data_IF_299616429172
#
_entry.id   IF_299616429172
#
_cell.length_a   1.000
_cell.length_b   1.000
_cell.length_c   1.000
_cell.angle_alpha   90.00
_cell.angle_beta   90.00
_cell.angle_gamma   90.00
#
_symmetry.space_group_name_H-M   'P 1'
#
loop_
_entity.id
_entity.type
_entity.pdbx_description
1 polymer ?
#
# COMPACT_ATOMS: atom_id res chain seq x y z
N UNK A 1 43.77 36.69 -33.59
CA UNK A 1 43.39 35.67 -32.63
C UNK A 1 44.29 36.05 -31.23
N UNK A 2 43.26 36.44 -30.01
CA UNK A 2 44.43 36.54 -28.31
C UNK A 2 44.84 35.83 -28.15
N UNK A 3 46.36 35.39 -27.99
CA UNK A 3 46.86 34.51 -27.08
C UNK A 3 45.97 34.15 -25.88
N UNK A 4 45.66 34.74 -25.27
CA UNK A 4 44.86 34.31 -24.26
C UNK A 4 43.45 33.69 -24.28
N UNK A 5 43.05 33.77 -25.43
CA UNK A 5 41.75 32.65 -26.24
C UNK A 5 42.73 31.27 -26.32
N UNK A 6 43.99 31.51 -27.43
CA UNK A 6 44.35 30.15 -27.84
C UNK A 6 44.90 29.06 -25.97
N UNK A 7 45.59 30.12 -25.30
CA UNK A 7 46.16 29.42 -24.26
C UNK A 7 45.03 28.76 -23.52
N UNK A 8 43.98 29.57 -23.03
CA UNK A 8 42.53 28.67 -22.34
C UNK A 8 41.83 27.39 -23.11
N UNK A 9 41.92 27.71 -24.76
CA UNK A 9 41.47 26.18 -25.09
C UNK A 9 42.51 25.33 -25.76
N UNK A 10 43.78 25.72 -25.66
CA UNK A 10 45.02 24.81 -25.18
C UNK A 10 44.31 23.81 -24.04
N UNK A 11 44.28 24.81 -23.00
CA UNK A 11 44.23 24.14 -21.66
C UNK A 11 42.88 22.93 -21.16
N UNK A 12 41.74 23.89 -21.92
CA UNK A 12 40.76 22.94 -22.21
C UNK A 12 40.80 21.55 -22.66
N UNK A 13 41.36 21.58 -24.12
CA UNK A 13 41.88 20.57 -25.01
C UNK A 13 42.63 19.22 -23.82
N UNK A 14 43.21 20.07 -23.09
CA UNK A 14 44.10 18.80 -21.68
C UNK A 14 43.45 18.24 -21.29
N UNK A 15 42.58 18.97 -20.71
CA UNK A 15 41.30 18.18 -19.64
C UNK A 15 40.26 17.41 -20.19
N UNK A 16 40.00 17.42 -21.90
CA UNK A 16 38.86 16.80 -22.55
C UNK A 16 39.48 15.43 -22.66
N UNK A 17 40.69 14.84 -22.69
CA UNK A 17 40.85 13.48 -22.97
C UNK A 17 40.37 12.25 -22.83
N UNK A 18 39.41 12.36 -22.00
CA UNK A 18 38.26 11.24 -21.70
C UNK A 18 37.57 11.54 -22.53
N UNK A 19 36.80 12.26 -23.76
CA UNK A 19 36.23 12.01 -24.34
C UNK A 19 36.71 11.31 -25.66
N UNK A 20 35.74 10.74 -27.09
CA UNK A 20 35.87 10.76 -28.04
C UNK A 20 36.75 11.72 -29.00
N UNK A 21 37.84 11.18 -29.94
CA UNK A 21 38.58 12.37 -30.70
C UNK A 21 37.76 13.22 -31.37
N UNK A 22 36.65 12.81 -31.88
CA UNK A 22 36.01 13.53 -32.68
C UNK A 22 35.14 14.33 -31.96
N UNK A 23 34.21 14.21 -30.91
CA UNK A 23 33.42 14.92 -30.11
C UNK A 23 34.29 16.57 -28.90
N UNK A 24 35.79 16.06 -28.92
CA UNK A 24 36.33 16.86 -28.50
C UNK A 24 36.42 17.59 -28.87
N UNK A 25 37.42 17.46 -30.59
CA UNK A 25 36.99 18.48 -31.35
C UNK A 25 35.50 19.59 -31.74
N UNK A 26 35.09 18.89 -31.73
CA UNK A 26 33.41 19.50 -31.99
C UNK A 26 33.67 20.50 -31.24
N UNK A 27 33.31 20.09 -29.74
CA UNK A 27 33.45 21.06 -28.47
C UNK A 27 34.41 22.08 -28.20
N UNK A 28 35.45 21.21 -28.63
CA UNK A 28 36.74 22.61 -28.67
C UNK A 28 36.57 24.05 -29.19
N UNK A 29 36.14 23.66 -30.78
CA UNK A 29 35.81 24.19 -31.66
C UNK A 29 34.74 25.47 -31.33
N UNK A 30 33.43 25.00 -30.66
CA UNK A 30 32.37 25.49 -30.17
C UNK A 30 32.73 26.74 -29.74
N UNK A 31 33.64 26.22 -28.15
CA UNK A 31 34.03 27.18 -27.46
C UNK A 31 34.83 28.24 -27.97
N UNK A 32 35.92 27.76 -29.21
CA UNK A 32 37.14 28.90 -29.59
C UNK A 32 35.90 29.40 -30.48
N UNK A 33 35.60 29.41 -31.47
CA UNK A 33 34.00 30.08 -32.09
C UNK A 33 33.27 31.05 -30.86
N UNK A 34 32.55 30.66 -29.84
CA UNK A 34 31.91 31.60 -28.98
C UNK A 34 32.64 32.76 -28.18
N UNK A 35 34.50 32.49 -28.08
CA UNK A 35 35.79 33.50 -27.13
C UNK A 35 35.69 34.28 -28.30
N UNK A 36 35.95 33.67 -29.38
CA UNK A 36 36.03 34.67 -30.88
C UNK A 36 35.37 35.64 -30.99
N UNK A 37 34.42 35.10 -30.81
CA UNK A 37 32.87 36.09 -31.75
C UNK A 37 32.57 37.10 -30.20
N UNK A 38 32.85 36.94 -29.01
CA UNK A 38 33.02 37.35 -27.86
C UNK A 38 34.38 38.68 -27.44
N UNK A 39 34.28 39.65 -27.17
CA UNK A 39 35.72 40.93 -26.91
C UNK A 39 36.06 40.09 -25.77
N UNK A 40 36.24 38.80 -26.00
CA UNK A 40 37.55 37.60 -24.09
C UNK A 40 38.58 39.10 -24.66
N UNK A 41 39.06 40.22 -23.51
CA UNK A 41 40.93 40.99 -23.92
C UNK A 41 41.40 39.91 -22.78
N UNK A 42 40.23 39.38 -21.78
CA UNK A 42 41.52 39.01 -20.28
C UNK A 42 40.73 37.55 -20.00
N UNK A 43 41.76 36.45 -19.82
CA UNK A 43 41.68 35.31 -18.66
C UNK A 43 40.38 35.47 -17.91
N UNK A 44 40.90 36.60 -16.78
CA UNK A 44 39.46 36.55 -15.92
C UNK A 44 38.19 36.60 -16.45
N UNK A 45 37.87 37.40 -17.55
CA UNK A 45 36.32 37.56 -18.00
C UNK A 45 36.27 36.38 -18.87
N UNK A 46 37.30 35.48 -19.01
CA UNK A 46 36.77 33.47 -19.62
C UNK A 46 36.29 32.88 -18.41
N UNK A 47 37.22 33.05 -17.80
CA UNK A 47 37.00 31.88 -16.32
C UNK A 47 35.86 32.78 -15.33
N UNK A 48 35.28 33.97 -15.60
CA UNK A 48 34.15 34.44 -15.06
C UNK A 48 32.66 34.28 -15.57
N UNK A 49 32.95 33.97 -17.05
CA UNK A 49 31.65 33.29 -17.53
C UNK A 49 32.00 32.14 -17.90
N UNK A 50 32.84 31.39 -18.63
CA UNK A 50 32.79 29.82 -18.46
C UNK A 50 33.84 29.08 -17.58
N UNK A 51 33.90 29.75 -16.43
CA UNK A 51 35.03 29.03 -14.87
C UNK A 51 36.41 28.47 -16.15
N UNK A 52 37.01 28.14 -15.07
CA UNK A 52 38.69 27.67 -15.61
C UNK A 52 38.57 26.49 -16.14
N UNK A 53 39.69 26.38 -17.02
CA UNK A 53 39.51 25.15 -17.89
C UNK A 53 38.87 23.62 -17.77
N UNK A 54 39.63 23.33 -16.42
CA UNK A 54 39.34 22.09 -16.01
C UNK A 54 37.78 22.06 -15.16
N UNK A 55 37.37 23.34 -14.76
CA UNK A 55 35.74 23.24 -14.16
C UNK A 55 34.39 23.01 -15.33
N UNK A 56 35.09 23.94 -16.63
CA UNK A 56 34.67 23.57 -17.78
C UNK A 56 34.84 22.31 -18.78
N UNK A 57 35.63 21.55 -18.23
CA UNK A 57 35.99 20.37 -18.93
C UNK A 57 34.73 19.35 -17.56
N UNK A 58 35.01 18.95 -16.48
CA UNK A 58 34.14 18.48 -15.42
C UNK A 58 32.30 18.73 -15.75
N UNK A 59 32.28 19.67 -16.02
CA UNK A 59 31.03 19.97 -16.60
C UNK A 59 30.26 19.24 -18.25
N UNK A 60 30.92 19.76 -18.89
CA UNK A 60 31.21 19.15 -20.44
C UNK A 60 30.77 17.30 -20.21
N UNK A 61 32.28 17.26 -19.24
CA UNK A 61 32.44 15.83 -19.45
C UNK A 61 31.01 14.68 -18.42
N UNK A 62 30.35 15.73 -17.94
CA UNK A 62 29.45 15.33 -16.95
C UNK A 62 27.91 15.03 -17.67
N UNK A 63 27.62 16.09 -18.57
CA UNK A 63 27.00 16.51 -19.66
C UNK A 63 26.65 15.42 -20.64
N UNK A 64 28.14 15.10 -21.08
CA UNK A 64 28.26 14.09 -21.97
C UNK A 64 27.90 12.50 -21.68
N UNK A 65 28.53 12.34 -20.40
CA UNK A 65 27.92 10.95 -19.84
C UNK A 65 26.54 11.11 -19.77
N UNK A 66 25.97 11.58 -19.43
CA UNK A 66 23.99 11.56 -19.47
C UNK A 66 23.50 11.24 -20.95
N UNK A 67 24.51 11.84 -21.97
CA UNK A 67 23.82 11.47 -23.54
C UNK A 67 23.91 10.02 -23.82
N UNK A 68 25.09 9.10 -23.55
CA UNK A 68 25.29 7.77 -23.89
C UNK A 68 24.63 6.53 -22.78
N UNK A 69 23.49 6.26 -22.75
CA UNK A 69 22.33 5.67 -22.32
C UNK A 69 22.23 4.25 -23.03
N UNK A 70 23.79 3.83 -23.00
CA UNK A 70 23.67 2.26 -23.84
C UNK A 70 24.83 1.59 -23.04
N UNK A 71 24.55 1.37 -22.29
CA UNK A 71 25.11 0.07 -21.33
C UNK A 71 25.07 0.17 -19.60
N UNK A 72 24.62 -0.83 -18.70
CA UNK A 72 24.67 -0.62 -17.12
C UNK A 72 26.07 -0.84 -16.54
N UNK A 73 26.65 0.16 -16.31
CA UNK A 73 27.11 0.19 -14.72
C UNK A 73 26.95 1.29 -13.93
N UNK A 74 26.49 0.80 -12.63
CA UNK A 74 26.46 0.51 -10.90
C UNK A 74 27.31 2.43 -11.27
N UNK A 75 26.69 3.62 -10.97
CA UNK A 75 27.37 4.46 -10.02
C UNK A 75 26.16 5.40 -9.69
N UNK A 76 26.14 5.32 -8.42
CA UNK A 76 25.24 6.16 -7.68
C UNK A 76 25.63 7.68 -7.87
N UNK A 77 24.53 8.23 -8.25
CA UNK A 77 24.07 9.64 -8.65
C UNK A 77 22.94 10.06 -7.53
N UNK A 78 23.18 11.17 -7.17
CA UNK A 78 22.10 11.84 -6.22
C UNK A 78 20.71 12.57 -6.97
N UNK A 79 20.11 11.80 -8.34
CA UNK A 79 19.15 12.16 -8.49
C UNK A 79 17.89 11.22 -8.13
N UNK A 80 18.06 10.27 -7.08
CA UNK A 80 17.29 9.52 -6.40
C UNK A 80 16.48 10.46 -5.32
N UNK A 81 17.05 11.52 -5.59
CA UNK A 81 16.60 12.96 -4.44
C UNK A 81 15.32 13.49 -4.90
N UNK A 82 15.27 13.45 -5.94
CA UNK A 82 14.05 14.55 -6.92
C UNK A 82 12.73 13.63 -7.05
N UNK A 83 13.08 12.06 -6.90
CA UNK A 83 11.82 11.31 -7.06
C UNK A 83 11.47 10.81 -5.74
N UNK A 84 12.49 10.64 -4.69
CA UNK A 84 12.36 10.77 -3.42
C UNK A 84 11.37 12.06 -2.37
N UNK A 85 11.95 12.69 -3.10
CA UNK A 85 11.29 14.45 -2.74
C UNK A 85 10.06 14.25 -3.26
N UNK A 86 9.42 14.04 -4.45
CA UNK A 86 8.13 13.89 -5.30
C UNK A 86 7.06 13.01 -4.74
N UNK A 87 7.71 11.92 -4.15
CA UNK A 87 7.32 10.87 -3.21
C UNK A 87 6.94 11.70 -1.71
N UNK A 88 7.59 12.20 -1.21
CA UNK A 88 7.42 12.83 -0.09
C UNK A 88 6.36 13.53 -0.07
N UNK A 89 6.83 14.63 -0.96
CA UNK A 89 5.30 15.49 -1.37
C UNK A 89 3.87 14.98 -1.69
N UNK A 90 4.02 14.19 -2.77
CA UNK A 90 2.75 12.88 -2.71
C UNK A 90 2.50 12.30 -1.24
N UNK A 91 3.18 12.16 -0.70
CA UNK A 91 2.80 11.14 0.76
C UNK A 91 2.34 12.25 2.09
N UNK A 92 2.71 13.97 1.53
CA UNK A 92 2.16 15.13 2.35
C UNK A 92 1.07 15.46 2.04
N UNK A 93 1.16 15.14 0.92
CA UNK A 93 -0.72 15.40 0.09
C UNK A 93 -1.60 14.01 0.06
N UNK A 94 -1.17 12.85 0.24
CA UNK A 94 -2.07 11.54 0.38
C UNK A 94 -1.99 11.42 1.92
N UNK A 95 -1.44 11.65 2.90
CA UNK A 95 -1.75 12.09 4.25
C UNK A 95 -2.73 12.32 5.08
N UNK A 96 -3.24 13.34 4.76
CA UNK A 96 -4.86 13.81 4.63
C UNK A 96 -6.01 13.10 4.36
N UNK A 97 -5.38 11.90 3.72
CA UNK A 97 -6.48 11.00 2.83
C UNK A 97 -6.29 9.78 3.21
N UNK A 98 -5.48 9.66 3.49
CA UNK A 98 -4.64 8.21 4.04
C UNK A 98 -5.24 7.65 5.54
N UNK A 99 -4.98 9.02 6.64
CA UNK A 99 -5.24 8.41 7.76
C UNK A 99 -6.83 8.28 8.22
N UNK A 100 -7.82 9.08 7.16
CA UNK A 100 -9.37 9.18 7.51
C UNK A 100 -9.55 7.48 6.54
N UNK A 101 -8.47 7.35 5.31
CA UNK A 101 -9.06 5.78 4.86
C UNK A 101 -9.13 4.65 5.82
N UNK A 102 -7.90 4.65 6.41
CA UNK A 102 -7.40 3.67 7.71
C UNK A 102 -8.45 3.54 8.47
N UNK A 103 -8.84 4.85 9.15
CA UNK A 103 -9.87 4.69 10.17
C UNK A 103 -11.01 3.98 9.49
N UNK A 104 -11.26 4.05 8.55
CA UNK A 104 -12.65 3.64 7.83
C UNK A 104 -12.48 1.98 7.83
N UNK A 105 -11.63 1.55 6.98
CA UNK A 105 -11.19 0.58 7.14
C UNK A 105 -10.73 -0.12 8.86
N UNK A 106 -10.99 0.39 9.73
CA UNK A 106 -10.91 -0.26 10.86
C UNK A 106 -12.25 -0.67 11.38
N UNK A 107 -13.09 0.60 11.52
CA UNK A 107 -14.30 0.66 11.48
C UNK A 107 -15.26 -0.26 10.44
N UNK A 108 -14.56 -0.29 9.29
CA UNK A 108 -15.87 -1.21 8.93
C UNK A 108 -15.25 -2.84 9.14
N UNK A 109 -13.96 -3.01 9.77
CA UNK A 109 -13.71 -4.46 10.43
C UNK A 109 -14.13 -4.74 11.61
N UNK A 110 -14.23 -3.48 12.12
CA UNK A 110 -14.71 -3.59 13.86
C UNK A 110 -16.36 -3.84 13.74
N UNK A 111 -17.02 -3.37 12.90
CA UNK A 111 -18.51 -3.49 12.69
C UNK A 111 -18.82 -5.11 12.05
N UNK A 112 -18.15 -5.13 11.22
CA UNK A 112 -18.25 -6.60 10.63
C UNK A 112 -17.67 -7.77 11.86
N UNK A 113 -16.67 -7.31 12.64
CA UNK A 113 -16.47 -8.28 14.18
C UNK A 113 -17.47 -8.54 15.27
N UNK A 114 -18.37 -7.24 15.33
CA UNK A 114 -19.54 -6.76 16.17
C UNK A 114 -20.44 -7.20 15.95
N UNK A 115 -21.18 -7.11 13.95
CA UNK A 115 -22.49 -7.90 13.40
C UNK A 115 -22.00 -9.43 13.99
N UNK A 116 -20.90 -10.12 13.80
CA UNK A 116 -20.83 -11.55 13.87
C UNK A 116 -20.88 -11.90 15.05
N UNK A 117 -20.15 -11.00 15.78
CA UNK A 117 -20.44 -11.62 17.66
C UNK A 117 -21.48 -11.30 18.01
N UNK A 118 -22.55 -10.19 17.53
CA UNK A 118 -23.92 -10.08 17.68
C UNK A 118 -24.69 -10.80 17.51
N UNK A 119 -24.86 -11.86 16.25
CA UNK A 119 -25.47 -12.87 15.71
C UNK A 119 -25.01 -13.66 16.83
N UNK A 120 -23.96 -14.50 17.11
CA UNK A 120 -24.00 -15.17 18.15
C UNK A 120 -24.41 -15.27 19.00
N UNK A 121 -24.19 -13.76 19.98
CA UNK A 121 -25.16 -13.69 21.07
C UNK A 121 -26.35 -13.50 20.93
N UNK A 122 -27.28 -13.02 20.21
CA UNK A 122 -28.55 -13.13 19.48
C UNK A 122 -29.15 -14.45 19.43
N UNK A 123 -28.50 -15.58 18.87
CA UNK A 123 -29.23 -16.61 19.07
C UNK A 123 -28.58 -17.60 20.01
N UNK A 124 -27.75 -17.14 20.93
CA UNK A 124 -27.89 -18.03 22.44
C UNK A 124 -29.07 -16.90 23.25
N UNK A 125 -28.88 -15.94 22.93
CA UNK A 125 -29.92 -15.07 24.46
C UNK A 125 -31.25 -15.69 23.67
N UNK A 126 -31.30 -16.03 22.81
CA UNK A 126 -32.88 -16.43 21.66
C UNK A 126 -33.20 -17.87 23.08
N UNK A 127 -32.30 -18.77 22.07
CA UNK A 127 -32.44 -20.33 22.87
C UNK A 127 -32.80 -19.96 24.43
N UNK A 128 -31.46 -18.63 25.29
CA UNK A 128 -32.14 -19.19 26.79
C UNK A 128 -33.57 -18.41 26.84
N UNK A 129 -34.16 -17.38 26.39
CA UNK A 129 -35.23 -16.78 26.60
C UNK A 129 -36.31 -17.65 26.10
N UNK A 130 -35.79 -18.53 25.27
CA UNK A 130 -36.93 -19.47 25.09
C UNK A 130 -37.62 -20.96 25.48
N UNK A 131 -36.18 -20.95 26.19
CA UNK A 131 -36.16 -22.24 27.59
C UNK A 131 -36.59 -21.89 29.10
N UNK A 132 -36.37 -20.59 29.22
CA UNK A 132 -36.86 -19.80 30.54
C UNK A 132 -38.18 -19.58 30.47
N UNK A 133 -38.45 -18.59 29.25
CA UNK A 133 -39.87 -18.48 29.04
C UNK A 133 -41.17 -19.88 28.89
N UNK A 134 -40.32 -20.30 27.87
CA UNK A 134 -41.37 -21.92 27.83
C UNK A 134 -42.00 -22.86 28.59
N UNK A 135 -40.55 -22.94 29.69
CA UNK A 135 -40.51 -23.79 30.98
C UNK A 135 -41.52 -22.90 32.37
N UNK A 136 -41.51 -21.26 31.89
CA UNK A 136 -42.08 -20.99 32.99
C UNK A 136 -43.88 -21.05 32.34
N UNK A 137 -43.93 -20.67 31.37
CA UNK A 137 -45.19 -20.14 30.54
C UNK A 137 -46.36 -22.18 30.59
N UNK A 138 -45.07 -23.45 30.91
CA UNK A 138 -45.75 -24.51 31.08
C UNK A 138 -45.56 -24.53 32.70
N UNK A 139 -45.15 -23.92 33.49
CA UNK A 139 -45.54 -24.58 35.11
C UNK A 139 -46.76 -23.71 35.54
N UNK A 140 -46.35 -22.31 34.56
CA UNK A 140 -48.15 -21.66 35.08
C UNK A 140 -49.43 -22.20 34.35
N UNK A 141 -49.36 -22.87 33.18
CA UNK A 141 -50.51 -23.94 32.87
C UNK A 141 -50.78 -24.77 33.59
N UNK A 142 -49.68 -25.46 33.99
CA UNK A 142 -50.02 -26.95 35.05
C UNK A 142 -50.76 -26.24 36.67
N UNK A 143 -50.05 -24.68 36.98
CA UNK A 143 -50.80 -24.65 38.30
C UNK A 143 -52.38 -24.18 38.09
N UNK A 144 -52.50 -23.49 36.83
CA UNK A 144 -54.25 -22.53 36.71
C UNK A 144 -54.86 -23.47 36.34
N UNK A 145 -54.84 -25.12 36.12
CA UNK A 145 -55.64 -26.35 36.21
C UNK A 145 -56.28 -27.02 37.16
N UNK A 146 -55.01 -26.09 38.30
CA UNK A 146 -56.23 -26.77 39.80
C UNK A 146 -56.70 -25.62 40.40
N UNK A 147 -56.99 -24.74 39.49
CA UNK A 147 -57.59 -23.32 40.37
C UNK A 147 -59.09 -22.86 39.82
N UNK A 148 -59.40 -22.33 40.47
CA UNK A 148 -60.95 -22.20 39.90
C UNK A 148 -60.98 -21.16 38.55
N UNK A 149 -60.39 -21.16 37.54
CA UNK A 149 -60.08 -20.48 35.96
C UNK A 149 -59.77 -21.59 35.29
N UNK A 150 -60.09 -22.62 35.52
CA UNK A 150 -60.11 -23.77 34.51
C UNK A 150 -59.70 -23.62 33.00
N UNK A 151 -60.79 -22.71 32.93
CA UNK A 151 -60.70 -22.29 30.98
C UNK A 151 -59.66 -21.55 30.68
N UNK A 152 -59.13 -20.66 31.37
CA UNK A 152 -58.05 -19.84 31.26
C UNK A 152 -56.85 -21.00 31.27
N UNK A 153 -56.90 -21.99 32.14
CA UNK A 153 -55.53 -23.18 32.18
C UNK A 153 -55.56 -24.20 30.91
N UNK A 154 -56.48 -24.37 30.22
CA UNK A 154 -56.59 -25.02 28.84
C UNK A 154 -56.22 -24.39 27.56
N UNK A 155 -56.38 -22.61 27.84
CA UNK A 155 -55.42 -22.19 26.75
C UNK A 155 -54.08 -21.57 27.14
N UNK A 156 -53.78 -21.95 27.77
CA UNK A 156 -52.10 -21.63 28.25
C UNK A 156 -51.68 -23.21 28.05
N UNK A 157 -52.73 -24.20 28.20
CA UNK A 157 -51.86 -25.64 27.60
C UNK A 157 -51.55 -24.93 26.05
N UNK A 158 -52.90 -25.45 25.55
CA UNK A 158 -52.69 -24.78 23.66
C UNK A 158 -51.70 -23.59 23.55
N UNK A 159 -51.49 -23.14 24.24
CA UNK A 159 -50.27 -21.76 23.69
C UNK A 159 -48.75 -22.72 24.01
N UNK A 160 -48.54 -23.35 25.36
CA UNK A 160 -47.50 -24.35 25.57
C UNK A 160 -47.06 -25.09 23.96
N UNK A 161 -48.40 -26.00 23.97
CA UNK A 161 -48.17 -26.86 23.00
C UNK A 161 -48.20 -26.04 20.75
N UNK A 162 -49.11 -25.40 21.02
CA UNK A 162 -48.07 -24.42 20.02
C UNK A 162 -46.63 -23.62 20.00
N UNK A 163 -46.59 -23.66 20.87
CA UNK A 163 -45.00 -23.01 21.10
C UNK A 163 -44.12 -23.86 20.57
N UNK A 164 -44.40 -25.36 21.45
CA UNK A 164 -43.34 -26.59 20.82
C UNK A 164 -43.73 -26.94 19.93
N UNK A 165 -44.39 -27.02 18.81
CA UNK A 165 -44.85 -26.59 17.44
C UNK A 165 -44.02 -26.02 16.42
N UNK A 166 -43.84 -24.89 17.08
CA UNK A 166 -43.24 -23.61 15.86
C UNK A 166 -41.50 -23.69 16.73
N UNK A 167 -41.33 -24.25 17.87
CA UNK A 167 -39.90 -25.00 18.12
C UNK A 167 -39.32 -25.72 17.56
N UNK A 168 -40.11 -27.02 16.81
CA UNK A 168 -39.84 -27.67 16.13
C UNK A 168 -39.64 -27.55 14.82
N UNK A 169 -40.22 -26.72 14.00
CA UNK A 169 -40.66 -26.06 13.18
C UNK A 169 -39.26 -24.94 12.76
N UNK A 170 -39.05 -24.35 13.87
CA UNK A 170 -37.97 -23.54 13.50
C UNK A 170 -36.77 -23.98 14.02
N UNK A 171 -36.51 -25.44 14.31
CA UNK A 171 -34.98 -26.11 14.55
C UNK A 171 -34.24 -26.32 13.67
N UNK A 172 -34.91 -26.68 12.75
CA UNK A 172 -33.85 -26.91 11.10
C UNK A 172 -33.26 -25.37 10.84
N UNK A 173 -34.00 -24.62 10.84
CA UNK A 173 -33.89 -23.02 10.46
C UNK A 173 -32.68 -22.55 11.15
N UNK A 174 -32.54 -22.60 12.77
CA UNK A 174 -31.52 -22.31 13.53
C UNK A 174 -30.81 -23.07 13.56
N UNK A 175 -30.28 -24.38 13.12
CA UNK A 175 -29.25 -25.08 12.92
C UNK A 175 -28.92 -24.98 11.47
N UNK A 176 -29.50 -24.36 10.50
CA UNK A 176 -28.64 -24.19 9.21
C UNK A 176 -28.05 -22.80 9.38
N UNK A 177 -28.98 -22.00 10.12
CA UNK A 177 -28.50 -20.50 10.14
C UNK A 177 -26.90 -20.62 11.33
N UNK A 178 -26.88 -21.24 12.45
CA UNK A 178 -25.50 -21.42 12.59
C UNK A 178 -24.34 -22.23 12.03
N UNK A 179 -24.90 -23.37 10.88
CA UNK A 179 -24.00 -23.33 10.06
C UNK A 179 -23.67 -22.51 8.89
N UNK A 180 -24.76 -21.96 8.69
CA UNK A 180 -23.82 -20.50 7.75
C UNK A 180 -23.02 -19.75 8.45
N UNK A 181 -22.91 -19.44 10.06
CA UNK A 181 -22.41 -18.82 10.23
C UNK A 181 -21.00 -18.97 10.56
N UNK A 182 -20.72 -20.35 10.92
CA UNK A 182 -19.49 -21.21 10.91
C UNK A 182 -18.66 -21.69 9.96
N UNK A 183 -19.72 -21.97 8.63
CA UNK A 183 -18.98 -21.80 7.24
C UNK A 183 -18.73 -20.27 6.39
N UNK A 184 -19.36 -18.97 6.66
CA UNK A 184 -18.89 -17.68 6.87
C UNK A 184 -17.55 -17.84 7.41
N UNK A 185 -17.49 -18.07 8.35
CA UNK A 185 -15.91 -17.52 9.18
C UNK A 185 -15.32 -18.19 8.44
N UNK A 186 -15.05 -19.96 8.54
CA UNK A 186 -13.77 -20.67 7.69
C UNK A 186 -13.79 -20.20 6.75
N UNK A 187 -15.17 -19.40 5.59
CA UNK A 187 -14.28 -18.55 4.24
C UNK A 187 -13.54 -17.68 4.12
N UNK A 188 -14.22 -16.77 5.13
CA UNK A 188 -13.55 -15.07 5.42
C UNK A 188 -11.78 -15.89 5.65
N UNK A 189 -11.79 -16.65 6.91
CA UNK A 189 -10.55 -17.08 7.40
C UNK A 189 -9.57 -17.48 5.70
N UNK A 190 -9.69 -18.40 5.53
CA UNK A 190 -9.38 -19.03 3.94
C UNK A 190 -9.52 -17.96 2.81
N UNK A 191 -10.57 -16.99 2.89
CA UNK A 191 -9.82 -15.87 1.73
C UNK A 191 -8.63 -15.25 2.22
N UNK A 192 -8.33 -14.66 3.55
CA UNK A 192 -7.51 -14.03 3.88
C UNK A 192 -6.34 -14.54 3.88
N UNK A 193 -5.84 -16.27 4.23
CA UNK A 193 -5.28 -16.86 4.62
C UNK A 193 -4.62 -17.07 2.54
N UNK A 194 -5.21 -17.35 1.95
CA UNK A 194 -5.06 -17.39 0.21
C UNK A 194 -4.15 -16.02 0.33
N UNK A 195 -5.19 -14.93 0.16
CA UNK A 195 -4.77 -13.66 0.11
C UNK A 195 -2.93 -13.71 0.45
N UNK A 196 -3.04 -14.05 1.80
CA UNK A 196 -1.77 -13.08 2.28
C UNK A 196 -0.86 -14.51 2.11
N UNK A 197 -0.95 -15.90 2.13
CA UNK A 197 -0.03 -16.49 1.85
C UNK A 197 0.39 -16.46 0.77
N UNK A 198 -0.12 -16.41 -0.58
CA UNK A 198 0.09 -16.41 -1.55
C UNK A 198 1.17 -15.45 -2.19
N UNK A 199 0.76 -13.87 -1.21
CA UNK A 199 1.62 -12.79 -1.54
C UNK A 199 3.47 -13.15 -0.47
N UNK A 200 3.37 -14.02 0.14
CA UNK A 200 4.70 -14.48 1.04
C UNK A 200 5.56 -15.36 0.33
N UNK A 201 5.05 -16.27 -0.26
CA UNK A 201 5.67 -17.51 -0.33
C UNK A 201 6.35 -17.20 -1.92
N UNK A 202 6.23 -16.11 -2.54
CA UNK A 202 6.90 -15.65 -4.20
C UNK A 202 7.99 -14.84 -3.72
N UNK A 203 8.20 -14.31 -2.23
CA UNK A 203 9.60 -13.29 -1.72
C UNK A 203 10.50 -14.27 -1.10
N UNK A 204 9.97 -15.38 -0.63
CA UNK A 204 10.83 -16.11 -0.16
C UNK A 204 11.76 -16.97 -1.28
N UNK A 205 11.33 -17.40 -2.66
CA UNK A 205 12.12 -18.11 -3.23
C UNK A 205 13.06 -17.49 -4.26
N UNK A 206 12.58 -16.26 -4.25
CA UNK A 206 13.23 -15.25 -5.18
C UNK A 206 14.92 -14.91 -4.50
N UNK A 207 14.80 -14.86 -2.66
CA UNK A 207 15.72 -13.98 -2.32
C UNK A 207 16.78 -15.64 -1.97
N UNK A 208 15.96 -17.24 -2.04
CA UNK A 208 16.79 -17.83 -2.06
C UNK A 208 17.84 -18.61 -2.98
N UNK A 209 17.52 -18.36 -4.07
CA UNK A 209 18.06 -18.29 -5.40
C UNK A 209 19.52 -17.36 -5.83
N UNK A 210 19.60 -16.25 -5.16
CA UNK A 210 20.24 -15.31 -5.00
C UNK A 210 21.33 -15.23 -4.26
N UNK A 211 21.63 -16.36 -3.42
CA UNK A 211 21.99 -16.60 -2.09
C UNK A 211 23.02 -17.55 -2.20
N UNK A 212 22.54 -18.61 -3.22
CA UNK A 212 23.06 -19.82 -3.36
C UNK A 212 24.29 -19.83 -4.70
N UNK A 213 24.07 -18.65 -5.86
CA UNK A 213 25.21 -18.45 -6.68
C UNK A 213 26.35 -17.67 -6.53
N UNK A 214 26.27 -17.51 -5.16
CA UNK A 214 27.44 -16.35 -4.92
C UNK A 214 28.84 -16.97 -4.00
#
# INVERSE_FOLDING_TARGET
MTKVIADYIAELEQNLVDLPAKDREDVVEFYREFLLDGDFVRRSTIEAELGTPKQLAINILADYSTKDDSAPAKTETPRSNLKASWYILLGICAAPIGIPLILVILFVIFFLLAIFFGLLFALIRFLFNFFVGGGLNFLKSLSLLFTSDWPTGYVYLGKSLICIGVILLLMPFIIKLGKILIAKCTQIIRNLGKNLLKKNYFQTSSEKNTNEDK
#
